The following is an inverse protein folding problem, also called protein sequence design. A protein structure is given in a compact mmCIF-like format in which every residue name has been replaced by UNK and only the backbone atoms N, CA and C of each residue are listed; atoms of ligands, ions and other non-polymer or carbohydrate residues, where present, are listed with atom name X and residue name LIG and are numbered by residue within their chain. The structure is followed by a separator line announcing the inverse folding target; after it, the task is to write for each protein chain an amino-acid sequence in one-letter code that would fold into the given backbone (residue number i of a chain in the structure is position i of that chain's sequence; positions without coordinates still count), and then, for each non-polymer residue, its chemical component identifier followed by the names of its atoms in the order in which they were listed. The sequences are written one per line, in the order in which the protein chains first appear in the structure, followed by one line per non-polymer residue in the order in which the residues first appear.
data_IF_790502450661
#
_entry.id   IF_790502450661
#
_cell.length_a   1.000
_cell.length_b   1.000
_cell.length_c   1.000
_cell.angle_alpha   90.00
_cell.angle_beta   90.00
_cell.angle_gamma   90.00
#
_symmetry.space_group_name_H-M   'P 1'
#
loop_
_entity.id
_entity.type
_entity.pdbx_description
1 polymer ?
#
# COMPACT_ATOMS: atom_id res chain seq x y z
N UNK A 1 16.27 4.07 -29.47
CA UNK A 1 15.48 2.37 -29.41
C UNK A 1 16.82 2.47 -28.11
N UNK A 2 16.21 2.29 -26.72
CA UNK A 2 16.36 1.63 -25.41
C UNK A 2 17.70 2.32 -25.28
N UNK A 3 17.69 2.90 -24.08
CA UNK A 3 18.78 3.00 -22.79
C UNK A 3 17.71 2.95 -21.46
N UNK A 4 17.45 1.04 -21.10
CA UNK A 4 17.01 0.94 -20.17
C UNK A 4 17.55 0.98 -18.83
N UNK A 5 17.25 1.66 -17.93
CA UNK A 5 17.93 1.61 -16.95
C UNK A 5 18.42 0.35 -16.21
N UNK A 6 20.13 -0.18 -16.32
CA UNK A 6 20.48 -1.16 -16.03
C UNK A 6 20.64 -1.01 -14.24
N UNK A 7 19.86 -1.37 -13.54
CA UNK A 7 20.25 -1.62 -11.86
C UNK A 7 21.13 -3.16 -11.78
N UNK A 8 22.20 -2.77 -10.91
CA UNK A 8 22.97 -4.02 -11.15
C UNK A 8 22.43 -4.74 -9.56
N UNK A 9 22.69 -5.69 -9.36
CA UNK A 9 21.49 -7.13 -8.64
C UNK A 9 22.35 -7.68 -7.46
N UNK A 10 22.92 -6.78 -6.55
CA UNK A 10 23.75 -7.49 -5.70
C UNK A 10 23.05 -7.43 -3.95
N UNK A 11 22.23 -7.68 -3.48
CA UNK A 11 22.06 -9.11 -2.62
C UNK A 11 20.98 -8.37 -1.33
N UNK A 12 20.24 -7.06 -1.50
CA UNK A 12 18.71 -6.94 -1.18
C UNK A 12 18.53 -5.27 -1.70
N UNK A 13 17.92 -5.16 -2.85
CA UNK A 13 17.85 -4.04 -3.20
C UNK A 13 16.90 -3.20 -2.57
N UNK A 14 16.07 -3.83 -1.42
CA UNK A 14 15.34 -2.98 -0.51
C UNK A 14 16.16 -2.20 0.04
N UNK A 15 17.50 -2.14 1.16
CA UNK A 15 18.57 -1.35 2.06
C UNK A 15 19.50 -0.68 1.32
N UNK A 16 19.74 -0.80 0.24
CA UNK A 16 20.86 -0.32 -0.38
C UNK A 16 20.13 0.08 -1.95
N UNK A 17 19.78 0.76 -1.97
CA UNK A 17 19.36 1.60 -3.21
C UNK A 17 20.42 2.61 -3.53
N UNK A 18 21.46 2.71 -4.69
CA UNK A 18 22.48 3.93 -5.30
C UNK A 18 21.37 5.43 -5.10
N UNK A 19 22.18 5.98 -4.98
CA UNK A 19 21.98 7.58 -5.66
C UNK A 19 21.45 7.72 -6.86
N UNK A 20 20.13 8.62 -6.89
CA UNK A 20 19.80 8.46 -8.61
C UNK A 20 18.54 9.91 -8.41
N UNK A 21 18.86 10.29 -9.14
CA UNK A 21 17.81 11.76 -9.45
C UNK A 21 16.70 11.48 -9.99
N UNK A 22 15.27 11.55 -10.01
CA UNK A 22 13.98 11.14 -9.96
C UNK A 22 13.82 11.56 -11.43
N UNK A 23 13.40 11.91 -12.62
CA UNK A 23 13.67 12.34 -13.75
C UNK A 23 12.38 13.40 -13.98
N UNK A 24 12.35 14.08 -14.77
CA UNK A 24 11.16 15.10 -14.85
C UNK A 24 9.67 14.38 -15.48
N UNK A 25 8.81 14.69 -14.50
CA UNK A 25 7.68 14.24 -14.81
C UNK A 25 7.51 12.64 -14.12
N UNK A 26 8.50 12.38 -13.80
CA UNK A 26 8.04 10.91 -13.09
C UNK A 26 8.35 11.14 -11.48
N UNK A 27 7.98 10.19 -11.05
CA UNK A 27 7.75 10.02 -9.39
C UNK A 27 8.47 8.42 -9.23
N UNK A 28 9.20 8.57 -8.01
CA UNK A 28 9.95 7.43 -7.13
C UNK A 28 8.95 7.46 -6.08
N UNK A 29 8.55 6.17 -5.64
CA UNK A 29 7.21 5.70 -4.80
C UNK A 29 7.96 4.69 -3.55
N UNK A 30 7.39 4.71 -2.72
CA UNK A 30 8.28 4.10 -1.40
C UNK A 30 6.84 3.65 -0.64
N UNK A 31 7.19 2.09 -0.23
CA UNK A 31 5.93 1.98 0.23
C UNK A 31 6.61 2.21 1.76
N UNK A 32 5.48 2.17 2.82
CA UNK A 32 5.96 2.73 4.46
C UNK A 32 6.08 1.60 5.33
N UNK A 33 5.50 0.32 4.68
CA UNK A 33 6.37 -1.59 5.21
C UNK A 33 7.55 -1.67 4.48
N UNK A 34 8.60 -1.11 5.09
CA UNK A 34 9.94 -0.97 3.94
C UNK A 34 10.23 -2.98 3.25
N UNK A 35 10.12 -3.31 4.33
CA UNK A 35 10.47 -4.68 4.17
C UNK A 35 9.47 -5.97 3.25
N UNK A 36 7.94 -5.33 3.21
CA UNK A 36 7.07 -6.14 2.67
C UNK A 36 6.65 -5.36 1.71
N UNK A 37 7.03 -4.25 1.16
CA UNK A 37 6.44 -3.49 0.00
C UNK A 37 7.60 -3.89 -1.24
N UNK A 38 6.41 -3.80 -2.13
CA UNK A 38 7.57 -4.31 -3.84
C UNK A 38 6.70 -2.67 -4.42
N UNK A 39 7.80 -2.04 -4.39
CA UNK A 39 7.79 -0.24 -4.90
C UNK A 39 8.75 0.29 -5.87
N UNK A 40 9.13 1.07 -5.91
CA UNK A 40 10.04 1.85 -6.98
C UNK A 40 11.54 1.39 -6.69
N UNK A 41 12.07 0.82 -5.59
CA UNK A 41 13.44 0.54 -5.19
C UNK A 41 13.14 -0.96 -6.32
N UNK A 42 12.35 -1.41 -6.77
CA UNK A 42 12.47 -3.24 -7.87
C UNK A 42 11.88 -2.36 -9.18
N UNK A 43 10.99 -1.67 -9.34
CA UNK A 43 10.29 -1.45 -10.92
C UNK A 43 10.68 -0.05 -11.28
N UNK A 44 11.27 0.69 -10.46
CA UNK A 44 12.35 2.03 -11.02
C UNK A 44 10.91 3.27 -10.61
N UNK A 45 10.72 4.53 -11.90
CA UNK A 45 9.74 5.14 -11.71
C UNK A 45 8.82 5.18 -12.41
N UNK A 46 7.61 6.07 -11.74
CA UNK A 46 5.99 5.76 -12.59
C UNK A 46 5.62 7.22 -13.25
N UNK A 47 5.20 7.08 -14.35
CA UNK A 47 4.97 8.81 -14.91
C UNK A 47 3.78 8.96 -14.38
N UNK A 48 3.97 10.72 -14.45
CA UNK A 48 3.00 11.26 -13.61
C UNK A 48 1.30 10.90 -14.10
N UNK A 49 1.04 10.68 -15.63
CA UNK A 49 -0.22 10.56 -15.87
C UNK A 49 -0.59 9.21 -15.24
N UNK A 50 0.17 8.02 -14.78
CA UNK A 50 -0.74 7.35 -14.19
C UNK A 50 -0.80 6.85 -12.58
N UNK A 51 -0.72 8.34 -12.39
CA UNK A 51 -0.99 8.54 -11.12
C UNK A 51 -2.43 9.37 -10.76
N UNK A 52 -3.48 8.38 -10.18
CA UNK A 52 -4.77 8.83 -10.34
C UNK A 52 -5.80 9.63 -9.22
N UNK A 53 -4.63 9.98 -7.90
CA UNK A 53 -4.61 11.04 -7.29
C UNK A 53 -3.99 10.23 -5.68
N UNK A 54 -4.61 11.58 -4.58
CA UNK A 54 -3.74 11.07 -3.46
C UNK A 54 -5.22 10.65 -2.18
N UNK A 55 -4.07 9.44 -2.06
CA UNK A 55 -5.06 8.94 -0.88
C UNK A 55 -5.46 9.96 0.40
N UNK A 56 -6.67 10.25 0.35
CA UNK A 56 -6.67 11.34 1.83
C UNK A 56 -7.50 11.32 3.44
N UNK A 57 -8.73 9.69 3.33
CA UNK A 57 -9.06 9.64 4.40
C UNK A 57 -9.24 7.89 4.17
N UNK A 58 -9.15 7.70 5.18
CA UNK A 58 -9.58 5.71 5.65
C UNK A 58 -10.84 5.54 5.47
N UNK A 59 -12.11 5.28 4.69
CA UNK A 59 -13.19 5.30 4.52
C UNK A 59 -13.92 4.09 5.75
N UNK A 60 -13.39 2.66 5.60
CA UNK A 60 -13.74 1.79 6.48
C UNK A 60 -12.13 0.63 6.78
N UNK A 61 -12.20 0.33 8.11
CA UNK A 61 -11.33 -0.36 8.48
C UNK A 61 -11.89 -1.94 9.13
N UNK A 62 -11.49 -2.96 8.55
CA UNK A 62 -12.11 -4.36 9.29
C UNK A 62 -10.83 -5.30 9.66
N UNK A 63 -10.71 -5.65 10.65
CA UNK A 63 -10.33 -7.13 11.36
C UNK A 63 -10.72 -8.20 10.62
N UNK A 64 -10.15 -9.00 9.83
CA UNK A 64 -10.52 -10.14 9.67
C UNK A 64 -10.75 -11.05 10.74
N UNK A 65 -12.05 -11.41 10.82
CA UNK A 65 -12.19 -12.22 11.97
C UNK A 65 -11.68 -13.97 11.39
N UNK A 66 -11.05 -14.62 13.10
CA UNK A 66 -10.81 -15.97 12.27
C UNK A 66 -12.11 -16.67 12.06
N UNK A 67 -11.52 -17.61 11.23
CA UNK A 67 -12.28 -18.60 10.16
C UNK A 67 -13.42 -19.38 10.54
N UNK A 68 -13.04 -19.56 11.94
CA UNK A 68 -14.23 -20.47 12.65
C UNK A 68 -14.65 -19.42 13.72
N UNK A 69 -15.05 -18.15 13.67
CA UNK A 69 -15.25 -17.45 14.87
C UNK A 69 -16.61 -17.66 14.49
N UNK A 70 -18.17 -17.72 15.54
CA UNK A 70 -18.90 -17.57 15.44
C UNK A 70 -19.61 -16.19 14.51
N UNK A 71 -19.12 -15.12 14.76
CA UNK A 71 -19.37 -14.14 13.88
C UNK A 71 -19.15 -14.08 12.25
N UNK A 72 -18.01 -15.38 11.80
CA UNK A 72 -18.04 -15.29 10.31
C UNK A 72 -19.22 -16.13 9.85
N UNK A 73 -19.84 -16.91 11.15
CA UNK A 73 -20.75 -18.14 10.14
C UNK A 73 -22.46 -17.32 10.90
N UNK A 74 -22.74 -16.02 10.18
CA UNK A 74 -23.60 -15.84 10.80
C UNK A 74 -24.39 -15.17 9.57
N UNK A 75 -25.92 -15.22 10.06
CA UNK A 75 -26.66 -15.15 8.40
C UNK A 75 -27.04 -14.51 7.76
N UNK A 76 -26.57 -12.99 8.79
CA UNK A 76 -26.73 -11.72 8.27
C UNK A 76 -25.63 -10.90 8.28
N UNK A 77 -25.41 -10.75 6.86
CA UNK A 77 -23.95 -9.56 6.68
C UNK A 77 -24.39 -8.92 6.56
N UNK A 78 -25.33 -8.11 6.83
CA UNK A 78 -25.46 -6.63 7.03
C UNK A 78 -25.09 -6.11 8.45
N UNK A 79 -24.92 -6.70 9.75
CA UNK A 79 -24.47 -6.81 10.57
C UNK A 79 -23.26 -6.95 11.15
N UNK A 80 -22.00 -7.33 9.77
CA UNK A 80 -20.91 -7.35 9.99
C UNK A 80 -20.21 -5.87 10.25
N UNK A 81 -21.18 -5.07 10.13
CA UNK A 81 -20.18 -3.69 9.70
C UNK A 81 -20.44 -2.38 10.82
N UNK A 82 -21.04 -2.94 12.36
CA UNK A 82 -21.31 -2.43 13.32
C UNK A 82 -20.65 -3.45 14.15
N UNK A 83 -19.50 -4.58 14.00
CA UNK A 83 -18.89 -5.19 15.59
C UNK A 83 -18.29 -4.32 15.85
N UNK A 84 -18.03 -3.73 16.68
CA UNK A 84 -16.51 -3.13 17.46
C UNK A 84 -15.91 -4.28 17.87
N UNK A 85 -15.89 -5.64 17.73
CA UNK A 85 -15.15 -6.40 17.67
C UNK A 85 -13.76 -6.15 16.56
N UNK A 86 -14.23 -6.16 15.73
CA UNK A 86 -13.67 -6.34 14.06
C UNK A 86 -13.51 -5.13 13.52
N UNK A 87 -14.73 -4.38 13.70
CA UNK A 87 -14.11 -3.02 12.90
C UNK A 87 -13.98 -1.75 13.70
N UNK A 88 -12.28 -1.48 13.27
CA UNK A 88 -11.89 -0.46 13.87
C UNK A 88 -11.70 1.08 13.63
N UNK A 89 -12.98 1.69 14.33
CA UNK A 89 -14.04 2.65 14.31
C UNK A 89 -12.76 4.05 14.48
N UNK A 90 -11.78 4.01 15.51
CA UNK A 90 -10.70 4.84 15.50
C UNK A 90 -10.07 5.12 14.32
N UNK A 91 -9.95 4.28 13.12
CA UNK A 91 -9.38 4.50 12.26
C UNK A 91 -10.01 5.04 10.90
N UNK A 92 -11.36 4.90 11.10
CA UNK A 92 -12.60 5.36 10.21
C UNK A 92 -12.47 7.52 10.42
N UNK A 93 -12.64 7.91 9.03
CA UNK A 93 -12.58 8.82 8.38
C UNK A 93 -11.21 9.64 8.84
N UNK A 94 -10.05 8.93 9.11
CA UNK A 94 -9.01 9.74 9.96
C UNK A 94 -8.08 10.25 8.42
N UNK A 95 -7.97 11.71 8.47
CA UNK A 95 -7.18 12.13 7.66
C UNK A 95 -5.57 11.10 6.97
N UNK A 96 -5.73 10.78 6.17
CA UNK A 96 -3.79 10.58 5.80
C UNK A 96 -3.15 11.37 5.54
N UNK A 97 -2.36 12.25 6.52
CA UNK A 97 -1.15 13.15 6.46
C UNK A 97 -0.14 12.85 5.86
#
# INVERSE_FOLDING_TARGET
MKDDAYFPSDLTSRDNVEEFTVPEGKYFMMGDNRDASYDGRFWGFISKDMIKGKALLIYWSLETPEYDSPWSKMPLKALRFLNPKYDRFDRVFKLIH
#
